data_IF_597509614439
#
_entry.id   IF_597509614439
#
_cell.length_a   1.000
_cell.length_b   1.000
_cell.length_c   1.000
_cell.angle_alpha   90.00
_cell.angle_beta   90.00
_cell.angle_gamma   90.00
#
_symmetry.space_group_name_H-M   'P 1'
#
loop_
_entity.id
_entity.type
_entity.pdbx_description
1 polymer ?
#
# COMPACT_ATOMS: atom_id res chain seq x y z
N UNK A 1 -17.05 -53.76 -15.93
CA UNK A 1 -16.28 -53.34 -14.98
C UNK A 1 -15.58 -53.16 -14.80
N UNK A 2 -14.83 -52.00 -15.61
CA UNK A 2 -13.76 -50.99 -16.35
C UNK A 2 -13.39 -49.49 -15.56
N UNK A 3 -14.65 -49.05 -15.58
CA UNK A 3 -14.69 -47.85 -15.28
C UNK A 3 -14.54 -47.07 -14.18
N UNK A 4 -14.67 -47.79 -12.53
CA UNK A 4 -14.23 -47.50 -11.19
C UNK A 4 -12.77 -47.30 -11.34
N UNK A 5 -11.62 -47.57 -11.98
CA UNK A 5 -10.18 -47.95 -11.65
C UNK A 5 -9.74 -46.44 -12.48
N UNK A 6 -10.05 -45.96 -13.17
CA UNK A 6 -9.87 -44.43 -13.96
C UNK A 6 -10.34 -43.51 -13.46
N UNK A 7 -11.47 -43.33 -12.86
CA UNK A 7 -12.34 -42.28 -11.97
C UNK A 7 -11.00 -42.35 -10.62
N UNK A 8 -10.68 -43.20 -10.01
CA UNK A 8 -9.62 -43.52 -8.78
C UNK A 8 -8.66 -43.08 -8.83
N UNK A 9 -8.03 -43.41 -10.37
CA UNK A 9 -6.56 -42.85 -10.24
C UNK A 9 -6.45 -41.28 -10.91
N UNK A 10 -7.95 -40.43 -11.23
CA UNK A 10 -8.47 -39.18 -11.60
C UNK A 10 -8.15 -38.24 -10.26
N UNK A 11 -8.91 -39.06 -9.17
CA UNK A 11 -9.08 -38.17 -8.18
C UNK A 11 -7.84 -38.43 -7.33
N UNK A 12 -6.97 -39.97 -7.35
CA UNK A 12 -6.22 -39.22 -6.78
C UNK A 12 -4.93 -38.48 -7.01
N UNK A 13 -4.39 -38.28 -8.26
CA UNK A 13 -3.87 -36.68 -8.99
C UNK A 13 -4.25 -35.40 -8.66
N UNK A 14 -5.73 -35.31 -8.52
CA UNK A 14 -6.20 -34.00 -8.28
C UNK A 14 -6.06 -33.74 -6.77
N UNK A 15 -6.48 -34.78 -6.02
CA UNK A 15 -5.99 -34.47 -4.27
C UNK A 15 -4.50 -34.26 -4.14
N UNK A 16 -3.32 -35.24 -5.22
CA UNK A 16 -2.06 -34.78 -4.92
C UNK A 16 -1.56 -33.67 -5.18
N UNK A 17 -2.19 -32.76 -6.37
CA UNK A 17 -1.68 -31.74 -6.87
C UNK A 17 -2.14 -30.43 -5.94
N UNK A 18 -3.51 -30.98 -5.35
CA UNK A 18 -4.14 -29.52 -4.58
C UNK A 18 -3.55 -29.59 -2.97
N UNK A 19 -2.53 -31.18 -2.79
CA UNK A 19 -1.63 -31.18 -1.43
C UNK A 19 -0.10 -30.57 -1.68
N UNK A 20 0.15 -30.11 -2.91
CA UNK A 20 1.45 -29.95 -3.35
C UNK A 20 1.17 -28.58 -3.26
N UNK A 21 0.15 -28.13 -4.12
CA UNK A 21 0.07 -26.63 -4.04
C UNK A 21 -0.45 -25.58 -2.85
N UNK A 22 -1.19 -26.94 -1.32
CA UNK A 22 -1.09 -26.11 -0.54
C UNK A 22 0.44 -26.27 0.47
N UNK A 23 1.30 -27.52 -0.02
CA UNK A 23 2.55 -27.41 0.34
C UNK A 23 3.53 -26.04 -0.04
N UNK A 24 3.03 -25.61 -1.37
CA UNK A 24 4.02 -24.53 -1.29
C UNK A 24 3.62 -23.47 -0.99
N UNK A 25 2.35 -23.03 -0.62
CA UNK A 25 1.93 -22.22 0.06
C UNK A 25 2.50 -21.39 1.48
N UNK A 26 2.66 -22.63 2.10
CA UNK A 26 3.49 -22.07 3.62
C UNK A 26 4.87 -21.80 3.30
N UNK A 27 5.14 -21.07 2.06
CA UNK A 27 6.42 -20.59 2.24
C UNK A 27 6.44 -19.15 1.84
N UNK A 28 5.61 -18.56 2.65
CA UNK A 28 5.68 -16.91 2.86
C UNK A 28 7.32 -17.00 3.06
N UNK A 29 7.97 -16.11 2.60
CA UNK A 29 9.56 -15.52 2.97
C UNK A 29 9.17 -14.96 4.37
N UNK A 30 8.75 -15.26 5.40
CA UNK A 30 8.86 -14.57 6.64
C UNK A 30 10.54 -14.87 6.85
N UNK A 31 10.83 -13.88 7.60
CA UNK A 31 12.72 -14.19 8.39
C UNK A 31 12.33 -15.18 9.44
N UNK A 32 14.19 -16.10 8.70
CA UNK A 32 13.82 -17.68 9.42
C UNK A 32 13.61 -16.46 10.83
N UNK A 33 12.63 -17.43 11.65
CA UNK A 33 12.57 -17.09 13.11
C UNK A 33 13.81 -17.29 13.99
N UNK A 34 14.50 -18.46 13.43
CA UNK A 34 15.46 -18.90 14.46
C UNK A 34 17.15 -18.08 13.73
N UNK A 35 17.10 -17.11 12.81
CA UNK A 35 18.19 -16.47 12.61
C UNK A 35 17.50 -14.95 13.61
N UNK A 36 18.70 -14.63 14.51
CA UNK A 36 18.74 -13.35 15.12
C UNK A 36 18.84 -12.20 14.13
N UNK A 37 17.63 -11.32 14.18
CA UNK A 37 18.00 -9.86 13.71
C UNK A 37 19.26 -9.65 13.15
N UNK A 38 20.16 -9.48 14.09
CA UNK A 38 22.11 -9.45 14.14
C UNK A 38 22.73 -10.21 13.59
N UNK A 39 22.07 -11.38 13.07
CA UNK A 39 22.77 -11.96 12.50
C UNK A 39 22.72 -12.05 11.29
N UNK A 40 21.41 -10.58 10.40
CA UNK A 40 20.87 -10.42 9.24
C UNK A 40 22.37 -9.60 9.05
N UNK A 41 23.12 -9.06 7.81
CA UNK A 41 23.72 -8.12 7.00
C UNK A 41 23.01 -7.37 7.24
N UNK A 42 23.39 -5.84 8.18
CA UNK A 42 22.19 -4.09 8.43
C UNK A 42 23.75 -3.75 7.16
N UNK A 43 22.93 -2.55 6.55
CA UNK A 43 23.42 -2.05 5.87
C UNK A 43 22.78 -0.38 6.18
N UNK A 44 23.27 0.62 6.54
CA UNK A 44 22.68 1.57 6.85
C UNK A 44 23.19 2.80 5.84
N UNK A 45 22.47 3.33 5.19
CA UNK A 45 22.57 4.67 3.96
C UNK A 45 22.19 5.72 4.70
N UNK A 46 22.94 7.11 5.10
CA UNK A 46 22.78 7.91 5.08
C UNK A 46 22.61 9.23 3.93
N UNK A 47 22.29 10.73 4.35
CA UNK A 47 22.59 11.62 3.45
C UNK A 47 23.65 11.47 2.39
N UNK A 48 24.96 11.04 3.13
CA UNK A 48 25.53 11.60 2.65
C UNK A 48 26.29 10.35 1.32
N UNK A 49 25.50 9.12 1.40
CA UNK A 49 25.01 8.12 0.73
C UNK A 49 24.36 8.61 -0.59
N UNK A 50 23.58 9.12 -0.85
CA UNK A 50 22.96 9.65 -1.52
C UNK A 50 21.31 9.82 -1.57
N UNK A 51 20.86 9.94 -0.06
CA UNK A 51 19.72 9.68 0.65
C UNK A 51 19.23 11.56 0.50
N UNK A 52 18.17 11.91 -0.30
CA UNK A 52 18.00 13.25 -0.03
C UNK A 52 17.59 13.97 1.26
N UNK A 53 17.16 12.49 2.20
CA UNK A 53 16.89 13.26 3.36
C UNK A 53 16.45 11.97 4.74
N UNK A 54 16.97 12.29 6.06
CA UNK A 54 16.76 10.88 6.43
C UNK A 54 15.42 10.27 7.16
N UNK A 55 14.32 11.06 7.07
CA UNK A 55 13.06 11.07 7.91
C UNK A 55 12.45 10.26 6.50
N UNK A 56 12.76 9.06 6.63
CA UNK A 56 11.62 8.23 5.44
C UNK A 56 10.43 8.07 6.60
N UNK A 57 9.33 8.23 5.28
CA UNK A 57 8.12 8.53 4.99
C UNK A 57 7.36 7.06 4.63
N UNK A 58 8.21 6.19 3.45
CA UNK A 58 7.83 5.90 3.10
C UNK A 58 8.83 4.86 1.97
N UNK A 59 8.08 3.35 2.04
CA UNK A 59 8.65 2.63 1.25
C UNK A 59 7.77 2.04 0.22
N UNK A 60 8.50 1.44 -1.27
CA UNK A 60 7.60 0.96 -2.66
C UNK A 60 8.98 0.26 -2.79
N UNK A 61 8.56 -1.33 -2.97
CA UNK A 61 9.50 -1.63 -4.26
C UNK A 61 8.40 -1.81 -5.96
N UNK A 62 9.43 -1.89 -6.74
CA UNK A 62 8.57 -2.25 -7.64
C UNK A 62 9.12 -3.71 -8.60
N UNK A 63 8.23 -3.53 -10.00
CA UNK A 63 8.93 -5.00 -10.23
C UNK A 63 10.04 -5.33 -10.94
N UNK A 64 11.14 -4.39 -11.25
CA UNK A 64 12.30 -4.41 -11.43
C UNK A 64 13.17 -4.62 -10.35
N UNK A 65 12.77 -4.60 -9.02
CA UNK A 65 13.79 -4.76 -7.54
C UNK A 65 14.28 -3.41 -7.26
N UNK A 66 13.95 -2.42 -7.63
CA UNK A 66 14.31 -1.11 -7.45
C UNK A 66 13.43 -0.69 -5.79
N UNK A 67 13.95 -0.31 -4.44
CA UNK A 67 13.56 0.13 -3.61
C UNK A 67 13.16 1.54 -3.78
N UNK A 68 12.10 2.30 -3.53
CA UNK A 68 11.68 3.32 -4.01
C UNK A 68 11.51 3.98 -2.38
N UNK A 69 11.81 4.99 -2.02
CA UNK A 69 12.08 5.64 -0.56
C UNK A 69 11.13 7.40 -1.03
N UNK A 70 10.41 7.35 -0.13
CA UNK A 70 9.92 8.71 -0.50
C UNK A 70 10.16 8.98 1.29
N UNK A 71 10.37 10.34 1.10
CA UNK A 71 11.49 11.18 2.63
C UNK A 71 10.77 12.61 2.67
N UNK A 72 10.92 13.55 3.92
CA UNK A 72 10.42 14.23 3.96
C UNK A 72 10.76 15.88 2.88
N UNK A 73 11.91 15.58 1.99
CA UNK A 73 12.51 16.45 0.89
C UNK A 73 12.85 15.59 -0.27
N UNK A 74 11.75 14.67 -0.72
CA UNK A 74 11.96 14.01 -2.01
C UNK A 74 11.72 12.39 -2.27
N UNK A 75 11.95 12.07 -3.40
CA UNK A 75 11.74 10.46 -3.89
C UNK A 75 13.39 10.48 -4.23
N UNK A 76 13.46 9.25 -3.57
CA UNK A 76 14.90 8.38 -4.19
C UNK A 76 14.44 7.07 -5.08
N UNK A 77 14.72 7.03 -5.94
CA UNK A 77 15.24 5.22 -5.92
C UNK A 77 16.43 4.57 -5.75
N UNK A 78 16.91 3.45 -4.63
CA UNK A 78 17.71 2.58 -4.82
C UNK A 78 17.86 1.59 -5.46
N UNK A 79 18.69 1.07 -6.59
CA UNK A 79 19.20 0.12 -7.35
C UNK A 79 20.13 -0.70 -6.63
N UNK A 80 20.26 -0.85 -5.00
CA UNK A 80 21.23 -1.53 -4.87
C UNK A 80 22.60 -1.69 -4.10
N UNK A 81 23.48 -0.29 -5.02
CA UNK A 81 24.30 0.65 -4.99
C UNK A 81 24.25 2.05 -4.53
N UNK A 82 23.42 2.42 -5.56
CA UNK A 82 23.04 4.25 -5.09
C UNK A 82 21.66 4.41 -5.09
N UNK A 83 21.76 5.66 -4.77
CA UNK A 83 20.29 6.93 -5.03
C UNK A 83 20.48 7.76 -6.51
N UNK A 84 19.29 7.42 -7.03
CA UNK A 84 18.75 8.48 -7.74
C UNK A 84 17.11 9.35 -7.51
N UNK A 85 17.48 10.48 -7.16
CA UNK A 85 16.72 11.26 -6.32
C UNK A 85 15.99 12.39 -7.44
N UNK A 86 14.46 12.24 -7.22
CA UNK A 86 13.54 13.14 -7.53
C UNK A 86 12.71 14.25 -6.56
N UNK A 87 13.14 15.54 -7.18
CA UNK A 87 12.50 16.59 -6.20
C UNK A 87 12.64 18.16 -6.72
N UNK A 88 12.37 19.22 -6.39
CA UNK A 88 11.91 20.26 -7.55
C UNK A 88 12.68 20.93 -7.87
N UNK A 89 14.27 20.02 -8.12
CA UNK A 89 15.40 20.62 -9.24
C UNK A 89 15.74 19.60 -9.88
N UNK A 90 15.50 18.64 -9.79
CA UNK A 90 15.41 16.96 -10.73
C UNK A 90 14.80 17.30 -11.72
N UNK A 91 15.05 16.17 -13.28
CA UNK A 91 14.25 16.44 -14.14
C UNK A 91 14.15 14.79 -14.13
N UNK A 92 12.72 14.43 -14.14
CA UNK A 92 11.83 15.32 -14.38
C UNK A 92 11.55 15.78 -12.62
N UNK A 93 10.33 16.83 -12.72
CA UNK A 93 10.47 17.52 -11.54
C UNK A 93 9.68 16.94 -10.76
N UNK A 94 9.68 16.82 -9.24
CA UNK A 94 8.53 16.01 -8.54
C UNK A 94 8.52 17.62 -7.60
N UNK A 95 6.86 18.54 -8.09
CA UNK A 95 6.34 19.53 -7.36
C UNK A 95 6.87 19.73 -5.74
N UNK A 96 6.08 18.67 -4.89
CA UNK A 96 6.24 18.74 -3.66
C UNK A 96 7.29 17.42 -2.97
N UNK A 97 8.27 17.87 -2.38
CA UNK A 97 8.82 16.76 -2.18
C UNK A 97 8.65 16.40 -0.74
N UNK A 98 7.72 16.39 0.05
CA UNK A 98 7.16 15.99 1.40
C UNK A 98 6.41 14.44 0.52
N UNK A 99 7.13 13.47 0.75
CA UNK A 99 6.35 11.92 0.00
C UNK A 99 5.76 11.22 1.21
N UNK A 100 4.26 11.01 1.64
CA UNK A 100 3.95 10.42 2.55
C UNK A 100 3.33 8.90 2.32
N UNK A 101 3.28 8.64 1.33
CA UNK A 101 2.94 7.62 0.50
C UNK A 101 2.98 6.93 -0.83
N UNK A 102 3.65 6.01 -0.92
CA UNK A 102 4.04 5.14 -2.58
C UNK A 102 3.50 3.79 -2.67
N UNK A 103 3.36 3.58 -3.76
CA UNK A 103 2.60 2.50 -3.86
C UNK A 103 2.88 2.10 -5.66
N UNK A 104 3.99 0.87 -5.75
CA UNK A 104 4.38 0.30 -7.43
C UNK A 104 2.92 -0.31 -7.84
N UNK A 105 2.62 0.47 -8.80
CA UNK A 105 1.80 -0.34 -9.86
C UNK A 105 2.05 -1.31 -10.83
N UNK A 106 1.03 -1.39 -11.91
CA UNK A 106 1.88 -1.94 -13.04
C UNK A 106 2.70 -1.30 -14.44
N UNK A 107 2.46 -0.01 -14.25
CA UNK A 107 2.38 0.95 -15.18
C UNK A 107 3.22 2.44 -14.53
N UNK A 108 3.99 2.08 -13.53
CA UNK A 108 4.51 2.99 -13.33
C UNK A 108 4.69 2.84 -11.33
N UNK A 109 4.66 4.26 -10.89
CA UNK A 109 4.77 4.54 -8.94
C UNK A 109 3.78 5.41 -8.65
N UNK A 110 2.54 5.22 -8.13
CA UNK A 110 2.37 5.98 -7.46
C UNK A 110 2.71 7.29 -6.21
N UNK A 111 2.87 8.42 -6.08
CA UNK A 111 3.12 9.04 -5.16
C UNK A 111 2.56 10.01 -4.49
N UNK A 112 1.89 9.55 -3.30
CA UNK A 112 0.92 10.30 -2.50
C UNK A 112 2.11 11.28 -2.03
N UNK A 113 1.71 12.61 -1.76
CA UNK A 113 2.19 13.86 -1.35
C UNK A 113 1.69 14.81 -0.08
N UNK A 114 2.37 15.79 0.34
CA UNK A 114 1.94 16.44 1.18
C UNK A 114 0.98 17.79 0.30
N UNK A 115 1.06 17.85 -0.98
CA UNK A 115 0.48 18.68 -1.83
C UNK A 115 -0.06 17.94 -3.46
N UNK A 116 -0.71 16.65 -3.16
CA UNK A 116 -1.23 16.04 -4.53
C UNK A 116 -0.77 14.64 -4.52
N UNK A 117 -1.35 14.02 -5.53
CA UNK A 117 -1.10 12.37 -6.20
C UNK A 117 -0.54 12.50 -7.36
N UNK A 118 0.58 11.78 -7.63
CA UNK A 118 1.22 11.94 -8.69
C UNK A 118 1.28 10.65 -8.98
N UNK A 119 1.95 10.57 -10.33
CA UNK A 119 2.49 9.12 -10.98
C UNK A 119 3.29 9.34 -12.05
N UNK A 120 3.99 8.68 -11.54
CA UNK A 120 5.69 8.65 -12.42
C UNK A 120 5.60 7.32 -13.40
N UNK A 121 6.21 7.59 -14.44
CA UNK A 121 5.83 6.47 -15.74
C UNK A 121 6.48 7.17 -16.89
N UNK A 122 7.06 6.13 -17.47
CA UNK A 122 7.39 6.48 -19.50
C UNK A 122 8.27 7.87 -19.27
N UNK A 123 8.99 7.91 -18.05
CA UNK A 123 10.22 9.11 -17.99
C UNK A 123 9.47 10.89 -17.30
N UNK A 124 8.20 10.43 -17.24
CA UNK A 124 7.38 11.78 -16.48
C UNK A 124 7.04 11.55 -14.89
N UNK A 125 6.79 12.99 -14.36
CA UNK A 125 5.84 12.95 -13.04
C UNK A 125 4.44 14.36 -13.44
N UNK A 126 3.69 12.76 -14.03
CA UNK A 126 2.48 13.73 -13.56
C UNK A 126 1.39 13.68 -12.71
N UNK A 127 0.66 14.79 -12.53
CA UNK A 127 -0.26 14.90 -11.28
C UNK A 127 -1.53 14.08 -11.73
N UNK A 128 -2.06 13.71 -10.76
CA UNK A 128 -3.43 13.27 -10.96
C UNK A 128 -4.58 14.20 -9.95
N UNK A 129 -5.50 14.27 -11.06
CA UNK A 129 -6.56 15.25 -10.25
C UNK A 129 -7.48 14.52 -9.40
N UNK A 130 -7.72 14.91 -8.43
CA UNK A 130 -8.68 14.70 -7.64
C UNK A 130 -9.79 15.51 -7.33
N UNK A 131 -10.93 15.29 -7.96
CA UNK A 131 -11.99 15.74 -8.06
C UNK A 131 -12.91 16.28 -6.70
N UNK A 132 -12.66 18.13 -6.64
CA UNK A 132 -13.12 18.10 -4.99
C UNK A 132 -12.51 18.09 -4.15
N UNK A 133 -11.23 17.98 -4.53
CA UNK A 133 -9.94 18.36 -3.22
C UNK A 133 -8.83 19.37 -3.82
N UNK A 134 -8.68 20.11 -2.35
CA UNK A 134 -7.44 21.06 -2.86
C UNK A 134 -6.38 20.96 -3.73
N UNK A 135 -6.48 21.56 -4.47
CA UNK A 135 -4.63 21.94 -5.21
C UNK A 135 -3.09 21.54 -4.36
N UNK A 136 -3.52 21.49 -3.00
CA UNK A 136 -2.54 21.27 -2.19
C UNK A 136 -3.07 20.02 -1.15
N UNK A 137 -4.09 18.88 -1.97
CA UNK A 137 -4.33 18.12 -1.00
C UNK A 137 -3.49 17.15 -0.39
N UNK A 138 -3.47 17.11 0.39
CA UNK A 138 -2.68 16.07 1.35
C UNK A 138 -2.76 14.56 1.14
N UNK A 139 -2.16 13.36 0.32
CA UNK A 139 -2.50 12.29 0.09
C UNK A 139 -1.84 11.22 1.23
N UNK A 140 -2.33 10.72 1.86
CA UNK A 140 -1.92 9.85 3.19
C UNK A 140 -1.74 8.74 3.07
N UNK A 141 -2.11 8.32 2.15
CA UNK A 141 -2.27 6.83 1.76
C UNK A 141 -2.77 5.98 0.48
N UNK A 142 -1.96 5.21 -0.07
CA UNK A 142 -2.17 4.63 -1.49
C UNK A 142 -2.55 2.67 -1.09
N UNK A 143 -3.28 2.15 -1.31
CA UNK A 143 -3.22 0.81 -1.40
C UNK A 143 -3.76 0.10 -2.18
N UNK A 144 -3.52 -0.84 -3.03
CA UNK A 144 -4.05 -1.47 -4.40
C UNK A 144 -5.30 -2.84 -3.78
N UNK A 145 -6.24 -2.55 -4.46
CA UNK A 145 -7.59 -4.05 -4.04
C UNK A 145 -6.90 -4.94 -4.88
N UNK A 146 -7.92 -6.01 -4.76
CA UNK A 146 -7.99 -7.19 -5.75
C UNK A 146 -8.53 -6.42 -7.08
N UNK A 147 -8.06 -6.68 -8.33
CA UNK A 147 -8.38 -6.17 -9.56
C UNK A 147 -8.06 -5.24 -9.89
N UNK A 148 -6.98 -4.38 -8.99
CA UNK A 148 -6.03 -3.39 -9.50
C UNK A 148 -6.31 -2.08 -9.49
N UNK A 149 -7.90 -2.12 -8.79
CA UNK A 149 -8.18 -0.49 -8.36
C UNK A 149 -7.40 0.01 -6.88
N UNK A 150 -7.07 1.16 -7.37
CA UNK A 150 -6.05 1.68 -6.10
C UNK A 150 -7.02 2.46 -4.95
N UNK A 151 -7.33 2.39 -3.83
CA UNK A 151 -7.57 3.86 -2.99
C UNK A 151 -6.75 4.85 -2.83
N UNK A 152 -7.40 5.73 -2.38
CA UNK A 152 -6.28 7.38 -2.05
C UNK A 152 -7.04 7.70 -0.91
N UNK A 153 -6.47 7.57 0.29
CA UNK A 153 -7.00 8.54 1.50
C UNK A 153 -6.67 9.83 1.74
N UNK A 154 -7.21 10.76 1.80
CA UNK A 154 -6.52 12.17 2.09
C UNK A 154 -6.64 13.03 3.71
N UNK A 155 -6.18 13.73 3.90
CA UNK A 155 -5.99 14.63 4.94
C UNK A 155 -7.28 15.49 5.17
N UNK A 156 -8.29 15.63 4.45
CA UNK A 156 -9.60 16.05 4.44
C UNK A 156 -10.82 15.30 4.36
N UNK A 157 -10.06 13.60 4.74
CA UNK A 157 -11.29 12.54 4.74
C UNK A 157 -12.14 12.19 3.84
N UNK A 158 -11.20 12.37 2.74
CA UNK A 158 -11.69 12.14 1.42
C UNK A 158 -11.20 10.70 1.04
N UNK A 159 -11.81 9.74 0.33
CA UNK A 159 -10.91 8.55 -0.46
C UNK A 159 -11.64 8.43 -1.57
N UNK A 160 -10.84 8.08 -2.76
CA UNK A 160 -10.72 8.14 -3.77
C UNK A 160 -10.80 6.67 -4.43
N UNK A 161 -11.54 6.01 -4.95
CA UNK A 161 -11.03 4.50 -5.91
C UNK A 161 -10.73 5.20 -7.32
N UNK A 162 -9.43 4.98 -7.72
CA UNK A 162 -8.52 4.59 -8.82
C UNK A 162 -8.40 4.00 -9.53
N UNK A 163 -9.04 3.60 -10.89
CA UNK A 163 -8.40 2.85 -12.44
C UNK A 163 -7.52 3.32 -13.12
N UNK A 164 -6.34 2.84 -12.87
CA UNK A 164 -4.88 3.77 -13.58
C UNK A 164 -5.02 5.19 -13.34
N UNK A 165 -4.95 6.39 -13.94
CA UNK A 165 -4.85 7.32 -13.25
C UNK A 165 -6.54 8.03 -13.12
N UNK A 166 -7.49 7.43 -13.75
CA UNK A 166 -9.01 8.36 -13.49
C UNK A 166 -9.36 7.84 -12.39
N UNK A 167 -10.06 8.50 -11.41
CA UNK A 167 -10.88 8.68 -10.42
C UNK A 167 -12.34 7.60 -10.47
N UNK A 168 -12.80 6.77 -10.06
CA UNK A 168 -13.69 6.26 -11.00
C UNK A 168 -14.83 6.36 -9.40
N UNK A 169 -14.22 6.83 -8.05
CA UNK A 169 -15.46 6.48 -7.26
C UNK A 169 -14.69 7.97 -5.83
N UNK A 170 -15.75 8.50 -5.53
CA UNK A 170 -15.11 9.22 -4.14
C UNK A 170 -15.88 9.54 -3.11
N UNK A 171 -15.66 8.69 -1.66
CA UNK A 171 -16.68 8.92 -0.41
C UNK A 171 -15.92 9.86 -0.01
N UNK A 172 -16.55 10.60 1.15
CA UNK A 172 -16.04 11.31 2.23
C UNK A 172 -17.10 10.65 3.00
N UNK A 173 -15.70 10.23 4.08
CA UNK A 173 -16.26 9.50 5.34
C UNK A 173 -16.15 10.47 6.27
N UNK A 174 -17.52 11.01 7.47
CA UNK A 174 -18.14 11.69 7.68
C UNK A 174 -17.80 12.15 9.34
N UNK A 175 -16.67 12.22 9.30
CA UNK A 175 -15.66 12.73 10.18
C UNK A 175 -15.67 14.28 10.60
N UNK A 176 -15.56 14.49 12.27
CA UNK A 176 -16.23 15.86 12.71
C UNK A 176 -14.56 16.61 11.69
N UNK A 177 -14.86 17.96 11.90
CA UNK A 177 -14.25 18.41 10.54
C UNK A 177 -12.65 18.77 11.26
N UNK A 178 -12.16 18.82 12.63
CA UNK A 178 -11.56 19.44 13.59
C UNK A 178 -10.19 18.00 12.80
N UNK A 179 -10.48 16.91 12.86
CA UNK A 179 -9.65 15.92 12.61
C UNK A 179 -10.32 15.18 11.71
N UNK A 180 -9.77 15.47 9.96
CA UNK A 180 -11.05 14.66 9.18
C UNK A 180 -10.14 13.44 8.44
N UNK A 181 -8.44 13.33 9.19
CA UNK A 181 -7.41 12.57 8.48
C UNK A 181 -7.90 10.99 7.72
N UNK A 182 -8.01 10.78 6.70
CA UNK A 182 -7.37 8.90 6.71
C UNK A 182 -5.67 8.82 6.97
N UNK A 183 -5.93 7.66 7.68
CA UNK A 183 -4.34 7.45 6.98
C UNK A 183 -4.42 6.03 6.73
N UNK A 184 -4.83 4.97 6.93
CA UNK A 184 -4.59 3.70 6.27
C UNK A 184 -5.81 2.73 5.99
N UNK A 185 -5.77 2.00 4.93
CA UNK A 185 -6.87 1.25 4.30
C UNK A 185 -6.88 0.30 4.71
N UNK A 186 -7.48 -1.24 4.67
CA UNK A 186 -7.53 -2.29 4.89
C UNK A 186 -8.67 -3.33 4.27
N UNK A 187 -8.31 -3.93 3.31
CA UNK A 187 -9.32 -4.53 2.39
C UNK A 187 -9.36 -5.70 3.33
N UNK A 188 -11.04 -6.08 3.72
CA UNK A 188 -11.33 -7.40 4.60
C UNK A 188 -12.12 -8.10 3.33
N UNK A 189 -12.21 -9.53 4.17
CA UNK A 189 -13.04 -10.60 3.58
C UNK A 189 -14.29 -9.56 2.65
N UNK A 190 -15.11 -10.18 1.73
CA UNK A 190 -16.60 -9.26 1.09
C UNK A 190 -16.51 -8.05 0.70
N UNK A 191 -14.87 -7.58 0.28
CA UNK A 191 -14.60 -6.41 -0.44
C UNK A 191 -15.47 -5.08 1.03
N UNK A 192 -15.24 -5.29 2.41
CA UNK A 192 -15.21 -4.14 2.81
C UNK A 192 -13.91 -3.57 2.65
N UNK A 193 -14.31 -1.81 3.62
CA UNK A 193 -12.70 -1.83 3.87
C UNK A 193 -13.21 -1.15 5.04
N UNK A 194 -11.85 -1.11 5.51
CA UNK A 194 -11.73 -1.03 7.09
C UNK A 194 -10.76 -0.06 6.68
N UNK A 195 -11.12 1.86 7.42
CA UNK A 195 -10.60 2.71 7.27
C UNK A 195 -9.70 3.33 8.78
N UNK A 196 -8.84 3.59 8.81
CA UNK A 196 -7.86 4.15 10.24
C UNK A 196 -7.94 5.41 10.21
N UNK A 197 -8.62 6.04 10.80
CA UNK A 197 -9.08 7.78 10.75
C UNK A 197 -8.24 8.47 12.16
N UNK A 198 -7.98 9.82 12.20
CA UNK A 198 -8.05 10.69 13.67
C UNK A 198 -9.06 10.39 14.33
N UNK A 199 -10.29 9.76 14.49
CA UNK A 199 -11.59 9.22 14.69
C UNK A 199 -11.56 8.00 15.09
N UNK A 200 -10.59 7.09 15.04
CA UNK A 200 -10.93 5.72 15.52
C UNK A 200 -11.06 4.91 13.91
N UNK A 201 -11.41 4.01 14.20
CA UNK A 201 -11.81 2.97 13.22
C UNK A 201 -13.20 2.72 12.54
N UNK A 202 -12.97 3.20 10.80
CA UNK A 202 -14.24 3.46 10.07
C UNK A 202 -14.74 1.89 9.06
N UNK A 203 -15.94 1.60 8.84
CA UNK A 203 -16.03 0.66 7.64
C UNK A 203 -16.93 0.93 7.02
N UNK A 204 -16.27 0.68 5.85
CA UNK A 204 -17.05 1.27 4.65
C UNK A 204 -17.55 -0.02 3.93
N UNK A 205 -18.82 -0.08 3.56
CA UNK A 205 -19.77 -0.68 3.50
C UNK A 205 -20.36 -0.42 2.40
N UNK A 206 -20.56 -0.79 0.75
CA UNK A 206 -21.29 0.07 -0.37
C UNK A 206 -20.95 1.89 -0.45
N UNK A 207 -21.98 2.64 -0.42
CA UNK A 207 -21.57 4.26 -0.24
C UNK A 207 -21.36 4.80 0.91
N UNK A 208 -21.65 3.96 2.11
CA UNK A 208 -21.32 4.48 3.03
C UNK A 208 -20.19 3.87 4.21
N UNK A 209 -20.25 4.85 4.90
CA UNK A 209 -19.21 4.66 6.39
C UNK A 209 -19.37 4.84 7.61
N UNK A 210 -19.33 3.91 8.22
CA UNK A 210 -19.83 4.01 9.93
C UNK A 210 -18.62 3.85 10.73
N UNK A 211 -18.43 4.12 12.02
CA UNK A 211 -17.84 4.20 12.77
C UNK A 211 -17.94 2.19 13.43
N UNK A 212 -16.47 2.22 13.54
CA UNK A 212 -16.35 0.67 14.22
C UNK A 212 -16.22 0.56 15.49
N UNK A 213 -17.53 0.18 16.33
CA UNK A 213 -17.40 0.07 17.89
C UNK A 213 -17.11 -1.60 18.21
N UNK A 214 -15.80 -1.35 19.41
CA UNK A 214 -15.09 -2.25 19.22
C UNK A 214 -16.22 -2.58 21.06
N UNK A 215 -17.19 -3.79 20.82
CA UNK A 215 -17.84 -4.54 22.06
C UNK A 215 -17.00 -5.60 22.67
N UNK A 216 -16.38 -5.48 23.29
CA UNK A 216 -15.63 -6.00 23.81
C UNK A 216 -15.12 -7.16 23.66
N UNK A 217 -14.41 -8.18 23.38
CA UNK A 217 -14.31 -9.35 23.89
C UNK A 217 -14.99 -10.24 25.58
N UNK A 218 -15.71 -11.20 25.32
CA UNK A 218 -16.15 -11.48 26.15
C UNK A 218 -14.94 -12.22 26.82
N UNK A 219 -14.72 -11.97 28.02
CA UNK A 219 -13.59 -13.12 29.06
C UNK A 219 -12.71 -14.14 28.54
N UNK A 220 -12.17 -13.79 28.03
CA UNK A 220 -11.27 -14.64 27.48
C UNK A 220 -9.74 -14.15 28.39
N UNK A 221 -9.88 -15.07 29.19
CA UNK A 221 -8.50 -14.68 30.40
C UNK A 221 -7.48 -15.52 29.20
N UNK A 222 -6.20 -15.19 28.73
CA UNK A 222 -5.16 -15.97 28.62
C UNK A 222 -4.33 -15.99 29.74
N UNK A 223 -4.36 -17.47 30.42
CA UNK A 223 -3.06 -17.32 31.93
C UNK A 223 -1.93 -17.09 30.71
N UNK A 224 -1.25 -17.06 31.77
CA UNK A 224 0.27 -16.43 31.38
C UNK A 224 1.39 -17.53 31.09
#
# INVERSE_FOLDING_TARGET
MIGTRHAMRMAVTILGAGAVCLALSSQLFALDPEVLPSQYRHEAWKIEDGLPQSSVMALARDRMGYLWVGTQAGLARFDGASFTVFDDLSEPVLPSSTVLSLLATGDGLLIGTASGLFRMGGGSIDRIALPGASVQENVRSLVQRSGGTVLVGTASGRMYELHGSQVIHMVTVPLAADRPALHTFLEWPDREIWIGTDQGLWRLAGDGAEPLSWTGAEGGTLAV
#
